data_IF_055787523869
#
_entry.id   IF_055787523869
#
_cell.length_a   1.000
_cell.length_b   1.000
_cell.length_c   1.000
_cell.angle_alpha   90.00
_cell.angle_beta   90.00
_cell.angle_gamma   90.00
#
_symmetry.space_group_name_H-M   'P 1'
#
loop_
_entity.id
_entity.type
_entity.pdbx_description
1 polymer ?
#
# COMPACT_ATOMS: atom_id res chain seq x y z
N UNK A 1 26.10 -7.02 10.58
CA UNK A 1 25.51 -6.13 11.61
C UNK A 1 24.29 -4.67 10.80
N UNK A 2 23.21 -4.89 10.70
CA UNK A 2 22.23 -3.30 9.67
C UNK A 2 22.43 -2.83 11.13
N UNK A 3 22.96 -1.48 11.59
CA UNK A 3 22.35 -0.86 12.60
C UNK A 3 21.58 0.11 12.45
N UNK A 4 20.62 -0.20 12.92
CA UNK A 4 19.20 0.50 12.55
C UNK A 4 19.03 1.88 12.81
N UNK A 5 19.28 3.19 11.87
CA UNK A 5 19.83 4.45 12.00
C UNK A 5 18.13 4.75 11.65
N UNK A 6 17.59 6.03 12.84
CA UNK A 6 16.60 6.60 12.40
C UNK A 6 16.76 7.32 11.07
N UNK A 7 15.20 7.25 10.31
CA UNK A 7 14.83 7.88 8.86
C UNK A 7 15.21 9.43 8.94
N UNK A 8 15.33 10.58 10.26
CA UNK A 8 15.41 11.68 10.12
C UNK A 8 16.19 11.90 11.39
N UNK A 9 17.19 12.66 11.19
CA UNK A 9 17.87 13.01 12.22
C UNK A 9 18.01 14.85 11.43
N UNK A 10 17.47 15.62 12.80
CA UNK A 10 18.03 17.14 12.76
C UNK A 10 19.15 17.33 13.16
N UNK A 11 20.16 18.25 12.58
CA UNK A 11 21.46 18.91 12.81
C UNK A 11 21.07 19.81 12.83
N UNK A 12 21.65 21.10 14.36
CA UNK A 12 21.53 22.87 14.10
C UNK A 12 22.92 22.94 13.90
N UNK A 13 22.41 23.77 12.86
CA UNK A 13 23.93 24.83 13.08
C UNK A 13 24.01 25.56 13.85
N UNK A 14 25.37 26.27 14.66
CA UNK A 14 25.19 27.51 15.66
C UNK A 14 25.20 28.61 15.23
N UNK A 15 25.88 28.75 13.68
CA UNK A 15 26.26 30.06 12.90
C UNK A 15 24.72 30.78 12.11
N UNK A 16 24.07 29.62 12.02
CA UNK A 16 22.86 30.61 10.90
C UNK A 16 21.33 29.68 11.40
N UNK A 17 20.20 30.17 12.03
CA UNK A 17 19.48 28.88 12.05
C UNK A 17 18.91 28.41 10.72
N UNK A 18 19.36 26.87 10.49
CA UNK A 18 19.00 26.46 9.07
C UNK A 18 18.64 25.11 10.11
N UNK A 19 17.48 24.64 9.39
CA UNK A 19 17.52 22.92 10.40
C UNK A 19 17.85 22.50 8.48
N UNK A 20 18.89 21.51 9.01
CA UNK A 20 19.23 20.20 7.70
C UNK A 20 18.56 19.25 8.24
N UNK A 21 17.85 18.66 7.42
CA UNK A 21 17.23 17.05 7.79
C UNK A 21 17.92 16.16 6.62
N UNK A 22 18.41 15.14 7.58
CA UNK A 22 19.18 13.83 6.58
C UNK A 22 18.05 12.74 6.41
N UNK A 23 17.91 12.16 4.96
CA UNK A 23 17.00 11.51 5.08
C UNK A 23 17.55 9.84 4.14
N UNK A 24 17.34 8.93 4.72
CA UNK A 24 18.74 7.88 4.09
C UNK A 24 17.85 7.56 3.49
N UNK A 25 17.96 6.40 2.30
CA UNK A 25 17.42 5.71 1.27
C UNK A 25 18.45 4.63 1.25
N UNK A 26 17.93 3.21 0.18
CA UNK A 26 18.51 2.20 0.10
C UNK A 26 19.01 2.34 -1.06
N UNK A 27 19.82 1.92 -1.88
CA UNK A 27 20.80 2.24 -2.93
C UNK A 27 19.80 1.82 -4.43
N UNK A 28 18.97 1.00 -4.50
CA UNK A 28 18.23 1.28 -5.18
C UNK A 28 17.06 2.19 -5.07
N UNK A 29 16.55 2.64 -3.89
CA UNK A 29 15.44 3.30 -4.08
C UNK A 29 15.86 4.63 -4.08
N UNK A 30 17.46 5.39 -3.94
CA UNK A 30 17.58 6.86 -4.18
C UNK A 30 16.87 7.33 -5.43
N UNK A 31 16.60 7.33 -6.83
CA UNK A 31 16.06 7.84 -7.41
C UNK A 31 14.64 7.93 -7.04
N UNK A 32 13.80 7.18 -6.80
CA UNK A 32 12.50 7.29 -6.39
C UNK A 32 12.02 8.26 -5.18
N UNK A 33 12.88 8.00 -4.14
CA UNK A 33 12.50 8.92 -2.82
C UNK A 33 13.23 10.58 -3.41
N UNK A 34 14.68 10.73 -4.00
CA UNK A 34 14.87 11.64 -4.35
C UNK A 34 13.26 12.53 -5.45
N UNK A 35 13.31 11.96 -6.47
CA UNK A 35 11.86 12.45 -7.22
C UNK A 35 10.41 12.80 -6.31
N UNK A 36 10.04 11.79 -4.95
CA UNK A 36 9.16 11.96 -4.45
C UNK A 36 9.22 13.49 -3.18
N UNK A 37 10.50 13.40 -2.89
CA UNK A 37 10.79 14.70 -1.84
C UNK A 37 11.77 16.03 -2.35
N UNK A 38 11.68 16.14 -4.04
CA UNK A 38 11.89 17.09 -4.77
C UNK A 38 11.25 18.07 -4.77
N UNK A 39 11.78 19.42 -4.57
CA UNK A 39 10.51 20.55 -5.35
C UNK A 39 9.44 20.31 -4.45
N UNK A 40 9.63 20.32 -3.12
CA UNK A 40 8.54 20.62 -2.02
C UNK A 40 7.56 19.56 -1.86
N UNK A 41 6.24 19.55 -2.05
CA UNK A 41 5.21 18.40 -2.00
C UNK A 41 4.77 17.86 -3.40
N UNK A 42 5.62 18.07 -4.38
CA UNK A 42 5.48 17.60 -5.81
C UNK A 42 5.08 16.10 -5.71
N UNK A 43 5.95 15.20 -5.50
CA UNK A 43 5.62 14.16 -5.09
C UNK A 43 4.19 13.80 -4.66
N UNK A 44 3.86 14.27 -3.86
CA UNK A 44 2.51 14.20 -3.30
C UNK A 44 1.19 14.59 -4.26
N UNK A 45 1.57 15.68 -4.84
CA UNK A 45 0.72 16.14 -6.17
C UNK A 45 0.48 15.18 -7.15
N UNK A 46 1.68 14.14 -7.48
CA UNK A 46 1.74 13.29 -8.20
C UNK A 46 1.25 12.11 -7.80
N UNK A 47 1.39 11.73 -6.33
CA UNK A 47 0.07 10.72 -5.90
C UNK A 47 -1.16 10.73 -5.56
N UNK A 48 -1.51 12.53 -5.94
CA UNK A 48 -2.84 12.26 -5.89
C UNK A 48 -3.43 12.27 -7.40
N UNK A 49 -2.83 12.51 -8.22
CA UNK A 49 -3.10 11.82 -10.00
C UNK A 49 -2.92 10.39 -10.26
N UNK A 50 -1.91 9.94 -9.58
CA UNK A 50 -2.39 8.48 -9.52
C UNK A 50 -3.07 7.60 -8.59
N UNK A 51 -3.45 8.70 -7.90
CA UNK A 51 -5.35 8.34 -6.91
C UNK A 51 -6.69 8.60 -7.85
N UNK A 52 -6.67 9.70 -8.91
CA UNK A 52 -7.13 9.39 -9.61
C UNK A 52 -7.71 8.36 -10.62
N UNK A 53 -6.40 7.14 -10.64
CA UNK A 53 -7.19 6.58 -11.47
C UNK A 53 -6.72 4.94 -10.39
N UNK A 54 -6.90 5.23 -9.14
CA UNK A 54 -6.78 3.66 -8.58
C UNK A 54 -6.08 3.38 -8.10
N UNK A 55 -4.11 4.41 -8.03
CA UNK A 55 -3.36 3.88 -7.74
C UNK A 55 -2.86 4.62 -6.22
N UNK A 56 -1.46 4.17 -6.10
CA UNK A 56 -1.20 5.10 -4.85
C UNK A 56 0.75 5.15 -5.11
N UNK A 57 1.00 6.32 -5.03
CA UNK A 57 2.25 6.32 -5.46
C UNK A 57 2.94 7.41 -3.47
N UNK A 58 3.99 6.69 -3.26
CA UNK A 58 5.13 6.44 -2.23
C UNK A 58 6.37 7.09 -2.37
N UNK A 59 6.76 7.33 -1.16
CA UNK A 59 8.43 7.43 -1.42
C UNK A 59 8.96 6.40 -2.20
N UNK A 60 8.78 5.48 -2.12
CA UNK A 60 9.06 4.29 -2.55
C UNK A 60 8.97 3.53 -3.92
N UNK A 61 7.60 3.63 -4.36
CA UNK A 61 7.01 3.40 -5.09
C UNK A 61 5.90 3.98 -5.69
N UNK A 62 5.28 3.56 -6.79
CA UNK A 62 3.77 3.58 -7.30
C UNK A 62 3.43 1.64 -7.03
N UNK A 63 2.35 2.12 -6.55
CA UNK A 63 1.97 0.55 -6.47
C UNK A 63 -0.03 0.38 -6.45
N UNK A 64 -0.46 -0.47 -6.86
CA UNK A 64 -1.77 -1.02 -6.68
C UNK A 64 -2.08 -1.92 -5.19
N UNK A 65 -3.42 -1.47 -4.68
CA UNK A 65 -4.12 -1.90 -3.49
C UNK A 65 -4.99 -2.97 -3.77
N UNK A 66 -4.89 -4.09 -3.84
CA UNK A 66 -5.99 -5.13 -4.73
C UNK A 66 -6.69 -5.22 -3.38
N UNK A 67 -8.27 -5.67 -3.55
CA UNK A 67 -9.07 -5.99 -2.48
C UNK A 67 -9.26 -7.03 -3.18
N UNK A 68 -9.69 -7.93 -2.83
CA UNK A 68 -10.87 -9.24 -3.70
C UNK A 68 -12.24 -9.09 -2.46
N UNK A 69 -12.05 -8.87 -1.43
CA UNK A 69 -13.07 -8.52 -0.52
C UNK A 69 -12.68 -7.28 0.74
N UNK A 70 -13.48 -6.82 1.35
CA UNK A 70 -13.67 -6.16 2.69
C UNK A 70 -12.87 -6.58 3.89
N UNK A 71 -11.83 -5.51 3.79
CA UNK A 71 -10.73 -5.81 5.13
C UNK A 71 -9.74 -6.53 4.90
N UNK A 72 -9.09 -7.13 3.19
CA UNK A 72 -7.94 -7.88 2.85
C UNK A 72 -7.78 -7.35 1.85
N UNK A 73 -6.22 -6.79 1.98
CA UNK A 73 -5.66 -6.44 1.07
C UNK A 73 -4.00 -6.40 0.88
N UNK A 74 -3.89 -6.66 -1.11
CA UNK A 74 -2.24 -7.04 -1.04
C UNK A 74 -2.11 -5.28 -1.71
N UNK A 75 -0.78 -5.42 -1.76
CA UNK A 75 0.44 -4.79 -2.65
C UNK A 75 0.56 -4.61 -3.50
N UNK A 76 0.76 -4.87 -5.16
CA UNK A 76 1.19 -4.44 -6.03
C UNK A 76 2.15 -3.63 -6.42
N UNK A 77 3.15 -3.84 -6.06
CA UNK A 77 4.03 -2.86 -6.39
C UNK A 77 4.24 -3.26 -8.01
N UNK A 78 4.23 -2.19 -8.79
CA UNK A 78 4.43 -1.55 -10.35
C UNK A 78 5.29 -1.39 -10.62
N UNK A 79 6.02 0.23 -9.93
CA UNK A 79 7.10 0.92 -10.42
C UNK A 79 7.66 1.18 -9.23
N UNK A 80 8.90 1.44 -9.64
CA UNK A 80 10.16 2.10 -8.67
C UNK A 80 10.78 2.95 -9.49
N UNK A 81 10.32 3.44 -10.80
CA UNK A 81 11.72 3.80 -11.75
C UNK A 81 10.55 5.45 -11.66
N UNK A 82 10.83 6.54 -11.55
CA UNK A 82 10.31 7.78 -11.33
C UNK A 82 9.96 8.14 -13.12
N UNK A 83 10.44 7.31 -14.21
CA UNK A 83 10.44 7.87 -16.10
C UNK A 83 9.57 6.92 -15.98
N UNK A 84 9.17 5.61 -15.66
CA UNK A 84 7.75 4.96 -16.27
C UNK A 84 6.39 5.45 -15.21
N UNK A 85 6.39 6.29 -14.14
CA UNK A 85 5.84 6.37 -13.80
C UNK A 85 5.20 7.59 -14.44
N UNK A 86 6.24 8.55 -14.59
CA UNK A 86 5.71 9.98 -15.27
C UNK A 86 5.31 9.63 -16.66
N UNK A 87 5.71 8.96 -17.52
CA UNK A 87 5.10 8.05 -18.73
C UNK A 87 3.99 7.82 -18.61
N UNK A 88 3.68 6.84 -17.48
CA UNK A 88 1.98 6.05 -17.47
C UNK A 88 0.92 7.81 -16.88
N UNK A 89 1.28 8.20 -16.48
CA UNK A 89 1.09 9.39 -15.96
C UNK A 89 0.71 10.48 -16.82
N UNK A 90 1.16 10.60 -18.35
CA UNK A 90 1.43 11.05 -19.48
C UNK A 90 1.96 12.72 -18.94
N UNK A 91 3.02 12.43 -18.18
CA UNK A 91 4.25 13.59 -17.73
C UNK A 91 5.50 13.84 -18.12
N UNK A 92 5.83 14.68 -18.67
CA UNK A 92 7.14 14.21 -19.10
C UNK A 92 8.15 14.41 -18.59
N UNK A 93 9.19 13.33 -18.33
CA UNK A 93 10.10 12.91 -17.14
C UNK A 93 11.45 13.71 -17.17
N UNK A 94 11.44 14.78 -18.55
CA UNK A 94 12.92 15.32 -18.77
C UNK A 94 12.48 16.96 -18.74
N UNK A 95 11.46 17.18 -18.84
CA UNK A 95 11.01 18.94 -18.43
C UNK A 95 11.69 19.18 -16.91
N UNK A 96 11.81 17.93 -16.01
CA UNK A 96 11.80 17.91 -14.75
C UNK A 96 13.38 17.91 -14.85
N UNK A 97 14.28 17.79 -15.10
CA UNK A 97 15.67 17.41 -15.26
C UNK A 97 16.13 19.15 -15.01
N UNK A 98 15.38 19.73 -16.13
CA UNK A 98 15.99 20.90 -16.76
C UNK A 98 15.72 22.37 -15.94
N UNK A 99 14.42 22.34 -15.62
CA UNK A 99 13.79 23.47 -15.53
C UNK A 99 12.65 23.79 -14.08
N UNK A 100 12.65 23.15 -12.83
CA UNK A 100 11.93 23.14 -12.10
C UNK A 100 12.79 24.32 -10.96
N UNK A 101 12.98 25.46 -11.48
CA UNK A 101 13.64 26.61 -10.56
C UNK A 101 12.23 27.40 -10.33
N UNK A 102 10.90 27.06 -10.90
CA UNK A 102 9.84 28.07 -10.42
C UNK A 102 8.75 26.90 -9.88
N UNK A 103 7.89 27.41 -9.02
CA UNK A 103 6.76 26.69 -8.47
C UNK A 103 5.94 26.40 -9.46
N UNK A 104 5.58 27.70 -10.44
CA UNK A 104 4.42 27.52 -11.42
C UNK A 104 4.42 26.90 -12.84
N UNK A 105 6.47 26.44 -12.85
CA UNK A 105 6.41 25.45 -14.05
C UNK A 105 6.11 24.12 -13.34
N UNK A 106 6.87 23.80 -12.05
CA UNK A 106 6.32 22.74 -11.68
C UNK A 106 4.66 22.28 -11.74
N UNK A 107 3.65 23.60 -11.68
CA UNK A 107 2.09 23.27 -11.56
C UNK A 107 2.19 22.98 -13.16
N UNK A 108 2.20 23.78 -14.24
CA UNK A 108 2.26 23.65 -15.47
C UNK A 108 2.51 22.20 -15.93
N UNK A 109 3.57 21.51 -15.27
CA UNK A 109 4.14 20.05 -15.53
C UNK A 109 3.16 18.92 -15.31
N UNK A 110 2.65 19.49 -13.67
CA UNK A 110 1.69 18.37 -13.17
C UNK A 110 0.15 19.11 -13.96
N UNK A 111 -0.09 19.92 -14.12
CA UNK A 111 -1.63 20.09 -15.32
C UNK A 111 -1.62 19.32 -16.37
N UNK A 112 -0.41 18.90 -17.07
CA UNK A 112 -0.14 18.57 -18.60
C UNK A 112 -0.92 16.65 -18.37
N UNK A 113 -0.67 16.31 -16.93
CA UNK A 113 -1.04 15.01 -16.50
C UNK A 113 -2.31 14.26 -17.48
N UNK A 114 -2.15 13.25 -18.13
CA UNK A 114 -3.38 12.56 -18.87
C UNK A 114 -4.76 12.30 -17.88
N UNK A 115 -4.17 12.34 -16.50
CA UNK A 115 -5.52 12.09 -15.29
C UNK A 115 -5.93 12.99 -14.86
N UNK A 116 -5.33 14.20 -14.82
CA UNK A 116 -5.38 15.64 -14.03
C UNK A 116 -7.20 15.93 -13.84
N UNK A 117 -7.83 15.52 -14.46
CA UNK A 117 -9.12 15.52 -15.02
C UNK A 117 -10.07 14.51 -13.18
N UNK A 118 -9.46 13.29 -13.33
CA UNK A 118 -10.05 12.98 -12.12
C UNK A 118 -9.54 13.18 -10.72
N UNK A 119 -8.69 14.40 -10.47
CA UNK A 119 -8.13 14.58 -9.45
C UNK A 119 -9.08 15.34 -8.86
N UNK A 120 -9.78 14.91 -6.74
CA UNK A 120 -10.36 15.68 -6.67
C UNK A 120 -9.37 16.94 -6.01
N UNK A 121 -9.76 18.16 -7.07
CA UNK A 121 -9.65 19.40 -6.28
C UNK A 121 -10.52 20.09 -5.03
N UNK A 122 -11.38 19.26 -4.77
CA UNK A 122 -11.96 19.97 -3.64
C UNK A 122 -11.80 19.35 -2.19
N UNK A 123 -11.34 17.84 -1.99
CA UNK A 123 -10.11 17.58 -1.29
C UNK A 123 -8.46 17.70 -0.97
N UNK A 124 -8.13 18.89 -2.06
CA UNK A 124 -6.90 18.96 -2.01
C UNK A 124 -7.35 20.47 -1.06
N UNK A 125 -8.35 21.29 -1.79
CA UNK A 125 -8.66 22.59 -0.91
C UNK A 125 -8.96 22.09 0.56
N UNK A 126 -9.55 20.96 1.18
CA UNK A 126 -10.04 20.59 2.31
C UNK A 126 -8.68 20.58 3.28
N UNK A 127 -7.51 20.22 2.96
CA UNK A 127 -6.66 19.84 3.02
C UNK A 127 -5.33 21.30 3.28
N UNK A 128 -5.93 22.19 3.09
CA UNK A 128 -5.86 23.84 2.91
C UNK A 128 -5.47 24.26 5.42
N UNK A 129 -5.97 22.97 5.89
CA UNK A 129 -5.64 23.49 7.01
C UNK A 129 -4.25 22.93 7.78
N UNK A 130 -3.42 21.97 6.86
CA UNK A 130 -1.85 21.76 7.37
C UNK A 130 -1.31 22.43 6.29
N UNK A 131 0.22 23.00 7.24
CA UNK A 131 0.52 24.06 6.59
C UNK A 131 1.56 23.48 5.38
N UNK A 132 1.04 23.48 4.19
CA UNK A 132 1.79 22.63 3.11
C UNK A 132 1.19 23.78 1.84
N UNK A 133 2.11 24.39 2.24
CA UNK A 133 1.69 25.58 1.34
C UNK A 133 1.99 25.96 -0.31
N UNK A 134 2.69 23.93 -0.87
CA UNK A 134 2.35 23.74 -2.31
C UNK A 134 1.49 23.58 -2.76
N UNK A 135 0.37 22.47 -2.25
CA UNK A 135 -1.00 21.80 -2.18
C UNK A 135 -1.94 23.26 -2.49
N UNK A 136 -1.96 24.49 -1.69
CA UNK A 136 -2.68 25.23 -1.71
C UNK A 136 -2.51 26.14 -3.01
N UNK A 137 -1.23 26.65 -3.25
CA UNK A 137 -0.56 26.82 -4.49
C UNK A 137 -0.92 25.96 -5.72
N UNK A 138 -1.02 24.87 -6.06
CA UNK A 138 -1.29 24.16 -6.83
C UNK A 138 -3.19 24.21 -7.34
N UNK A 139 -4.03 24.15 -5.96
CA UNK A 139 -5.20 24.12 -5.90
C UNK A 139 -6.03 25.33 -6.33
N UNK A 140 -4.76 26.63 -6.23
CA UNK A 140 -5.10 28.40 -6.62
C UNK A 140 -5.23 28.27 -7.92
N UNK A 141 -3.52 27.52 -8.44
CA UNK A 141 -3.37 27.35 -10.16
C UNK A 141 -4.53 26.86 -10.99
N UNK A 142 -5.30 26.16 -10.68
CA UNK A 142 -6.15 25.39 -10.88
C UNK A 142 -7.52 25.93 -11.32
N UNK A 143 -7.60 27.64 -10.69
CA UNK A 143 -8.77 28.14 -10.92
C UNK A 143 -8.40 29.30 -11.76
N UNK A 144 -7.20 29.64 -12.13
CA UNK A 144 -6.63 30.49 -12.72
C UNK A 144 -7.63 30.22 -14.26
N UNK A 145 -8.26 30.36 -14.79
CA UNK A 145 -8.74 29.75 -16.16
C UNK A 145 -7.89 29.28 -16.65
N UNK A 146 -7.20 27.96 -16.52
CA UNK A 146 -6.30 27.53 -16.96
C UNK A 146 -7.08 26.71 -17.49
N UNK A 147 -7.18 26.71 -19.14
CA UNK A 147 -8.31 25.38 -19.82
C UNK A 147 -7.41 23.56 -19.47
N UNK A 148 -7.82 22.73 -18.93
CA UNK A 148 -8.15 21.91 -18.73
C UNK A 148 -7.39 20.80 -20.41
N UNK A 149 -6.66 20.04 -20.19
CA UNK A 149 -6.14 19.44 -21.44
C UNK A 149 -7.57 19.10 -22.15
N UNK A 150 -7.76 18.99 -23.50
CA UNK A 150 -8.93 19.00 -24.01
C UNK A 150 -9.89 17.64 -24.38
N UNK A 151 -9.02 16.40 -23.91
CA UNK A 151 -9.83 15.38 -23.69
C UNK A 151 -9.60 14.67 -22.13
N UNK A 152 -10.13 14.84 -21.39
CA UNK A 152 -10.20 13.62 -20.35
C UNK A 152 -9.85 12.46 -21.16
N UNK A 153 -8.69 11.91 -20.18
CA UNK A 153 -8.48 10.53 -20.52
C UNK A 153 -9.06 9.47 -19.59
N UNK A 154 -10.01 8.66 -20.16
CA UNK A 154 -10.81 7.76 -19.08
C UNK A 154 -9.69 7.04 -18.50
N UNK A 155 -9.72 6.35 -16.85
CA UNK A 155 -8.86 6.58 -15.92
C UNK A 155 -9.33 4.64 -16.68
N UNK A 156 -7.56 4.43 -17.23
CA UNK A 156 -8.06 2.96 -17.33
C UNK A 156 -8.09 1.70 -16.57
N UNK A 157 -8.38 0.51 -16.91
CA UNK A 157 -8.90 -0.75 -16.57
C UNK A 157 -7.66 -0.91 -15.47
N UNK A 158 -7.69 -2.12 -14.72
CA UNK A 158 -6.97 -2.63 -13.68
C UNK A 158 -5.72 -3.55 -14.84
N UNK A 159 -6.78 -4.35 -15.56
CA UNK A 159 -6.01 -5.16 -15.96
C UNK A 159 -5.35 -4.46 -17.84
N UNK A 160 -5.41 -3.37 -18.18
CA UNK A 160 -4.53 -1.92 -18.77
C UNK A 160 -3.45 -1.99 -18.18
N UNK A 161 -3.55 -1.20 -17.17
CA UNK A 161 -2.84 -0.75 -15.57
C UNK A 161 -1.67 -2.07 -15.63
N UNK A 162 -1.99 -3.37 -15.24
CA UNK A 162 -0.82 -4.09 -14.75
C UNK A 162 -0.24 -4.59 -15.62
N UNK A 163 -1.14 -4.79 -17.41
CA UNK A 163 -0.57 -5.16 -18.37
C UNK A 163 0.48 -4.06 -18.88
N UNK A 164 0.68 -2.84 -18.40
CA UNK A 164 1.18 -1.59 -18.35
C UNK A 164 2.55 -1.85 -17.94
N UNK A 165 2.80 -1.88 -16.55
CA UNK A 165 3.62 -2.65 -16.08
C UNK A 165 4.06 -4.00 -15.89
N UNK A 166 4.00 -4.90 -16.65
CA UNK A 166 4.41 -5.91 -17.19
C UNK A 166 3.73 -7.36 -15.83
N UNK A 167 2.82 -6.86 -14.83
CA UNK A 167 2.94 -7.14 -13.62
C UNK A 167 1.75 -8.49 -13.32
N UNK A 168 1.49 -8.91 -14.71
CA UNK A 168 0.52 -10.37 -14.66
C UNK A 168 0.89 -11.28 -13.86
N UNK A 169 1.60 -11.76 -13.83
CA UNK A 169 2.25 -12.82 -13.46
C UNK A 169 2.36 -12.83 -11.64
N UNK A 170 2.50 -11.32 -11.32
CA UNK A 170 2.44 -10.99 -9.88
C UNK A 170 1.39 -10.71 -9.00
N UNK A 171 0.30 -10.15 -9.93
CA UNK A 171 -1.15 -9.42 -10.17
C UNK A 171 -1.75 -11.16 -9.92
N UNK A 172 -1.66 -12.06 -10.67
CA UNK A 172 -2.33 -13.31 -10.69
C UNK A 172 -1.81 -14.03 -9.33
N UNK A 173 -0.39 -14.35 -8.93
CA UNK A 173 0.12 -14.62 -7.75
C UNK A 173 -0.86 -14.15 -6.33
N UNK A 174 -1.13 -12.90 -6.23
CA UNK A 174 -2.02 -11.83 -5.23
C UNK A 174 -3.28 -12.45 -5.07
N UNK A 175 -3.64 -12.65 -6.66
CA UNK A 175 -5.40 -13.37 -6.42
C UNK A 175 -5.45 -14.73 -6.24
N UNK A 176 -4.48 -16.00 -6.17
CA UNK A 176 -4.51 -16.47 -5.64
C UNK A 176 -4.14 -17.18 -4.31
N UNK A 177 -3.26 -15.94 -3.44
CA UNK A 177 -2.81 -15.68 -2.03
C UNK A 177 -4.45 -15.87 -1.70
N UNK A 178 -5.26 -14.18 -2.48
CA UNK A 178 -6.16 -14.23 -1.12
C UNK A 178 -7.40 -14.85 -1.62
N UNK A 179 -7.53 -15.59 -3.05
CA UNK A 179 -8.82 -16.78 -3.04
C UNK A 179 -8.00 -17.76 -2.17
N UNK A 180 -7.29 -18.10 -1.64
CA UNK A 180 -6.57 -19.54 -1.16
C UNK A 180 -6.92 -19.29 0.68
N UNK A 181 -6.51 -17.76 0.95
CA UNK A 181 -6.63 -17.25 2.15
C UNK A 181 -8.48 -16.87 2.52
N UNK A 182 -9.19 -17.28 1.55
CA UNK A 182 -10.82 -17.27 1.70
C UNK A 182 -10.73 -18.51 2.10
N UNK A 183 -10.23 -19.49 1.07
CA UNK A 183 -10.54 -21.02 1.58
C UNK A 183 -10.02 -21.35 2.89
N UNK A 184 -8.89 -21.00 3.64
CA UNK A 184 -8.24 -21.44 4.81
C UNK A 184 -8.98 -20.70 6.15
N UNK A 185 -9.94 -19.69 6.02
CA UNK A 185 -10.17 -19.11 6.75
C UNK A 185 -11.59 -19.53 6.79
N UNK A 186 -12.20 -19.94 5.92
CA UNK A 186 -13.74 -20.88 5.64
C UNK A 186 -13.45 -22.00 6.74
N UNK A 187 -12.67 -22.67 6.01
CA UNK A 187 -12.28 -24.26 6.67
C UNK A 187 -11.04 -24.44 8.01
N UNK A 188 -10.96 -22.86 8.31
CA UNK A 188 -10.50 -22.76 9.80
C UNK A 188 -10.30 -21.73 10.31
N UNK A 189 -11.25 -21.77 11.40
CA UNK A 189 -11.19 -20.32 11.87
C UNK A 189 -11.90 -20.39 13.67
N UNK A 190 -12.25 -18.97 14.47
CA UNK A 190 -11.74 -19.17 16.00
C UNK A 190 -13.32 -19.58 15.95
N UNK A 191 -14.07 -19.32 15.22
CA UNK A 191 -15.71 -19.76 15.20
C UNK A 191 -15.83 -21.76 15.68
N UNK A 192 -15.17 -22.16 14.95
CA UNK A 192 -14.66 -23.77 15.09
C UNK A 192 -14.14 -24.11 16.48
N UNK A 193 -13.75 -23.31 17.30
CA UNK A 193 -12.96 -23.39 18.16
C UNK A 193 -13.93 -23.11 19.30
N UNK A 194 -14.60 -22.13 18.96
CA UNK A 194 -15.45 -21.74 20.04
C UNK A 194 -16.77 -22.32 20.08
N UNK A 195 -17.26 -23.08 18.92
CA UNK A 195 -18.44 -23.67 18.85
C UNK A 195 -18.04 -24.87 19.41
N UNK A 196 -17.00 -26.02 19.28
CA UNK A 196 -16.60 -26.70 19.55
C UNK A 196 -16.11 -27.18 21.09
N UNK A 197 -15.47 -25.98 21.53
CA UNK A 197 -14.53 -26.02 22.99
C UNK A 197 -15.89 -25.74 23.57
N UNK A 198 -16.06 -24.40 23.86
CA UNK A 198 -17.03 -23.63 24.54
C UNK A 198 -16.14 -22.66 24.94
N UNK A 199 -15.37 -22.31 23.78
CA UNK A 199 -13.88 -21.12 24.10
C UNK A 199 -14.02 -19.77 23.75
N UNK A 200 -14.06 -18.95 25.02
CA UNK A 200 -13.69 -17.58 24.03
C UNK A 200 -12.36 -16.59 24.82
N UNK A 201 -12.63 -15.69 24.05
CA UNK A 201 -11.56 -14.34 24.55
C UNK A 201 -9.88 -14.71 24.35
N UNK A 202 -9.31 -14.72 25.47
CA UNK A 202 -7.80 -15.18 25.10
C UNK A 202 -7.34 -16.38 25.56
N UNK A 203 -8.30 -16.95 25.94
CA UNK A 203 -7.84 -18.32 26.03
C UNK A 203 -8.27 -19.35 24.38
N UNK A 204 -9.15 -19.09 23.62
CA UNK A 204 -9.00 -19.16 22.52
C UNK A 204 -8.37 -19.05 21.54
N UNK A 205 -7.50 -17.80 21.79
CA UNK A 205 -6.32 -17.43 20.94
C UNK A 205 -5.36 -18.26 21.62
N UNK A 206 -5.26 -18.40 22.45
CA UNK A 206 -3.90 -19.67 22.92
C UNK A 206 -4.56 -20.88 22.50
N UNK A 207 -5.43 -21.30 22.37
CA UNK A 207 -5.64 -22.56 21.76
C UNK A 207 -5.67 -22.94 20.52
N UNK A 208 -5.82 -22.13 19.58
CA UNK A 208 -5.60 -22.22 18.25
C UNK A 208 -3.98 -22.05 18.25
N UNK A 209 -3.53 -21.03 18.56
CA UNK A 209 -1.98 -21.40 18.42
C UNK A 209 -1.60 -22.45 19.07
N UNK A 210 -1.66 -23.51 19.82
CA UNK A 210 -0.95 -24.39 20.43
C UNK A 210 -1.49 -25.31 19.00
N UNK A 211 -2.66 -25.46 18.79
CA UNK A 211 -3.26 -26.06 17.77
C UNK A 211 -2.30 -26.35 16.58
N UNK A 212 -2.30 -24.89 16.13
CA UNK A 212 -1.15 -24.45 15.08
C UNK A 212 0.18 -25.22 15.07
N UNK A 213 0.69 -25.51 16.61
CA UNK A 213 2.12 -25.85 16.24
C UNK A 213 2.37 -27.70 16.38
N UNK A 214 1.24 -27.72 16.99
CA UNK A 214 0.90 -29.54 16.91
C UNK A 214 1.10 -30.18 15.26
N UNK A 215 0.60 -29.10 14.46
CA UNK A 215 0.31 -29.30 13.10
C UNK A 215 1.80 -29.26 12.61
N UNK A 216 2.35 -30.67 11.49
CA UNK A 216 3.44 -30.68 11.13
C UNK A 216 3.76 -29.50 9.53
N UNK A 217 4.42 -29.01 9.27
CA UNK A 217 4.89 -28.05 7.89
C UNK A 217 4.13 -26.86 7.91
N UNK A 218 3.38 -26.50 6.98
CA UNK A 218 2.99 -25.21 6.19
C UNK A 218 1.29 -25.48 6.58
N UNK A 219 0.63 -24.97 8.12
CA UNK A 219 -0.32 -25.17 8.45
C UNK A 219 -1.36 -24.62 7.14
N UNK A 220 -1.17 -23.19 6.90
CA UNK A 220 -2.03 -22.70 5.60
C UNK A 220 -2.32 -23.93 4.70
N UNK A 221 -1.05 -24.17 4.16
CA UNK A 221 -1.02 -25.64 2.71
C UNK A 221 -1.98 -26.77 3.20
N UNK A 222 -1.47 -26.66 3.99
CA UNK A 222 -2.22 -28.44 4.90
C UNK A 222 -3.99 -28.02 5.09
N UNK A 223 -4.25 -26.66 5.59
CA UNK A 223 -5.41 -26.57 5.51
C UNK A 223 -6.07 -26.34 4.33
N UNK A 224 -5.79 -25.26 3.24
CA UNK A 224 -5.88 -25.71 2.03
C UNK A 224 -6.47 -26.79 1.45
N UNK A 225 -5.28 -27.82 1.49
CA UNK A 225 -5.39 -28.81 1.06
C UNK A 225 -6.11 -30.34 1.42
N UNK A 226 -6.72 -29.51 3.00
CA UNK A 226 -7.18 -31.09 3.36
C UNK A 226 -8.76 -30.12 3.69
N UNK A 227 -9.97 -31.50 3.28
CA UNK A 227 -11.11 -31.55 3.23
C UNK A 227 -12.00 -31.07 4.82
N UNK A 228 -12.62 -30.37 4.91
CA UNK A 228 -13.68 -29.79 5.98
C UNK A 228 -13.52 -30.30 6.72
N UNK A 229 -14.63 -31.67 6.39
CA UNK A 229 -14.77 -32.84 7.45
C UNK A 229 -13.61 -33.10 8.29
N UNK A 230 -12.25 -33.26 7.43
CA UNK A 230 -11.10 -33.97 8.34
C UNK A 230 -10.68 -32.82 9.17
N UNK A 231 -10.51 -31.34 8.65
CA UNK A 231 -10.11 -30.39 9.22
C UNK A 231 -10.95 -30.20 11.08
N UNK A 232 -12.39 -30.78 10.95
CA UNK A 232 -13.52 -30.17 12.43
C UNK A 232 -12.99 -31.57 12.90
N UNK A 233 -12.78 -32.47 12.44
CA UNK A 233 -12.54 -34.11 13.31
C UNK A 233 -11.02 -33.92 13.71
N UNK A 234 -10.04 -33.35 13.17
CA UNK A 234 -8.72 -33.16 13.59
C UNK A 234 -8.47 -32.17 14.66
N UNK A 235 -9.50 -31.07 14.89
CA UNK A 235 -10.23 -29.93 15.50
C UNK A 235 -10.55 -30.60 17.07
N UNK A 236 -11.92 -31.68 16.68
CA UNK A 236 -12.69 -32.29 17.50
C UNK A 236 -11.18 -32.90 18.42
N UNK A 237 -11.03 -33.85 18.16
CA UNK A 237 -9.51 -34.81 18.30
C UNK A 237 -8.48 -34.08 19.71
N UNK A 238 -8.06 -32.58 18.96
CA UNK A 238 -7.10 -31.85 19.86
C UNK A 238 -8.09 -31.76 20.80
N UNK A 239 -8.68 -30.85 20.66
CA UNK A 239 -9.85 -30.29 22.09
C UNK A 239 -10.32 -31.03 23.13
N UNK A 240 -10.42 -32.78 22.48
CA UNK A 240 -10.78 -33.79 23.37
C UNK A 240 -9.61 -34.33 23.99
N UNK A 241 -8.37 -34.21 23.33
CA UNK A 241 -7.04 -34.16 23.83
C UNK A 241 -6.39 -33.56 24.78
N UNK A 242 -6.68 -32.50 24.65
CA UNK A 242 -6.48 -30.85 25.57
C UNK A 242 -7.24 -31.04 26.97
N UNK A 243 -8.72 -31.87 26.44
CA UNK A 243 -9.26 -31.64 28.03
C UNK A 243 -8.53 -33.16 28.58
N UNK A 244 -8.37 -33.83 28.24
CA UNK A 244 -8.02 -35.39 29.23
C UNK A 244 -6.54 -34.69 29.82
N UNK A 245 -5.73 -34.56 29.08
CA UNK A 245 -4.30 -34.19 29.83
C UNK A 245 -4.38 -32.87 30.14
N UNK A 246 -5.63 -32.19 31.01
CA UNK A 246 -5.64 -31.24 31.58
C UNK A 246 -4.53 -29.93 31.20
N UNK A 247 -4.53 -29.47 29.88
CA UNK A 247 -3.88 -28.05 29.15
C UNK A 247 -4.47 -27.12 29.15
N UNK A 248 -5.27 -26.93 30.50
CA UNK A 248 -5.69 -25.28 30.54
C UNK A 248 -6.59 -25.06 29.99
N UNK A 249 -7.48 -26.46 30.01
CA UNK A 249 -8.87 -26.02 29.86
C UNK A 249 -10.04 -26.13 31.74
N UNK A 250 -9.71 -25.32 31.92
CA UNK A 250 -10.45 -24.91 32.89
C UNK A 250 -12.01 -24.45 33.17
N UNK A 251 -13.01 -25.42 32.85
CA UNK A 251 -13.99 -24.99 33.12
C UNK A 251 -14.20 -24.04 33.86
#
# INVERSE_FOLDING_TARGET
MAEFFPSKFPVFCPARDFQIDFITAQAGQFEIRHFFLSWGDCGRVVGQIAGAVGLRFGQQDLFLRYFDRPGVSDNLILSELPEQICEFLGLDCQKRKNDFCEKRTIFRWLWESAYIHGVDLQCLRQLRRADRGMYIRFAEYSNEEHPLPACPVAAPSLDTIVAYFGKQMEFEAIKRKQAHGVICRDKFGARQFSVLGDLSGKELGRIIEDFKRTVPGNFKERVGATENEDIQLTVTEYLYTARLIGVGIIT
#
